data_IF_992540379645
#
_entry.id   IF_992540379645
#
_cell.length_a   1.000
_cell.length_b   1.000
_cell.length_c   1.000
_cell.angle_alpha   90.00
_cell.angle_beta   90.00
_cell.angle_gamma   90.00
#
_symmetry.space_group_name_H-M   'P 1'
#
loop_
_entity.id
_entity.type
_entity.pdbx_description
1 polymer ?
#
# COMPACT_ATOMS: atom_id res chain seq x y z
N UNK A 1 3.62 -27.23 49.49
CA UNK A 1 4.50 -27.21 48.81
C UNK A 1 4.74 -28.19 47.41
N UNK A 2 4.15 -29.21 47.23
CA UNK A 2 3.53 -29.76 45.53
C UNK A 2 2.55 -29.03 45.06
N UNK A 3 1.96 -28.59 45.50
CA UNK A 3 1.01 -26.88 44.18
C UNK A 3 1.79 -26.60 43.63
N UNK A 4 2.75 -25.78 44.49
CA UNK A 4 3.80 -24.86 44.33
C UNK A 4 4.42 -25.00 42.77
N UNK A 5 4.59 -26.39 43.24
CA UNK A 5 5.66 -27.00 42.24
C UNK A 5 4.81 -27.62 40.85
N UNK A 6 3.30 -27.74 40.94
CA UNK A 6 2.51 -28.51 39.60
C UNK A 6 2.17 -26.80 38.89
N UNK A 7 2.06 -25.68 39.78
CA UNK A 7 1.69 -24.37 39.17
C UNK A 7 2.90 -23.90 38.63
N UNK A 8 3.95 -23.93 38.86
CA UNK A 8 5.08 -23.36 38.34
C UNK A 8 5.47 -24.17 37.00
N UNK A 9 5.32 -25.81 36.91
CA UNK A 9 5.39 -26.45 35.65
C UNK A 9 4.89 -25.94 34.68
N UNK A 10 3.48 -25.93 34.87
CA UNK A 10 1.92 -25.11 33.99
C UNK A 10 2.18 -24.30 33.47
N UNK A 11 3.12 -22.64 34.11
CA UNK A 11 3.43 -21.81 34.11
C UNK A 11 5.00 -21.92 33.48
N UNK A 12 5.58 -22.30 33.29
CA UNK A 12 6.93 -22.60 32.18
C UNK A 12 6.13 -23.37 31.36
N UNK A 13 5.65 -24.50 31.25
CA UNK A 13 4.60 -24.61 29.91
C UNK A 13 4.18 -24.11 29.28
N UNK A 14 3.31 -23.14 29.75
CA UNK A 14 2.61 -21.64 29.22
C UNK A 14 3.30 -20.79 28.91
N UNK A 15 5.00 -20.48 29.37
CA UNK A 15 5.62 -19.35 28.30
C UNK A 15 6.29 -20.56 27.45
N UNK A 16 6.76 -22.05 27.18
CA UNK A 16 7.42 -22.47 26.20
C UNK A 16 6.05 -22.55 25.03
N UNK A 17 4.95 -22.63 25.48
CA UNK A 17 4.10 -22.72 24.54
C UNK A 17 3.82 -21.88 23.69
N UNK A 18 3.31 -20.76 24.08
CA UNK A 18 3.03 -19.13 24.05
C UNK A 18 4.44 -18.78 23.33
N UNK A 19 5.33 -18.64 23.80
CA UNK A 19 7.11 -18.16 23.56
C UNK A 19 7.35 -18.97 21.95
N UNK A 20 6.93 -20.40 21.72
CA UNK A 20 7.16 -20.94 20.82
C UNK A 20 6.27 -19.92 19.73
N UNK A 21 5.34 -20.14 20.12
CA UNK A 21 4.65 -19.52 18.72
C UNK A 21 4.32 -18.18 18.27
N UNK A 22 4.31 -17.31 19.35
CA UNK A 22 5.17 -16.34 19.51
C UNK A 22 6.79 -15.66 18.70
N UNK A 23 7.41 -16.60 18.68
CA UNK A 23 8.75 -16.87 17.64
C UNK A 23 8.25 -17.31 16.22
N UNK A 24 7.62 -18.17 16.17
CA UNK A 24 7.46 -18.62 14.46
C UNK A 24 6.09 -17.48 14.00
N UNK A 25 5.57 -16.70 15.05
CA UNK A 25 4.70 -15.65 14.22
C UNK A 25 5.92 -14.45 13.76
N UNK A 26 6.97 -14.17 14.80
CA UNK A 26 7.61 -13.08 14.46
C UNK A 26 8.48 -13.35 13.27
N UNK A 27 8.86 -14.63 13.28
CA UNK A 27 9.53 -15.41 11.91
C UNK A 27 8.26 -15.03 10.37
N UNK A 28 7.16 -15.47 10.70
CA UNK A 28 6.31 -15.02 9.70
C UNK A 28 6.53 -13.53 9.39
N UNK A 29 6.25 -12.68 10.61
CA UNK A 29 6.05 -11.13 10.18
C UNK A 29 7.50 -10.99 9.29
N UNK A 30 8.90 -11.23 9.74
CA UNK A 30 9.56 -11.01 9.19
C UNK A 30 10.02 -11.37 7.64
N UNK A 31 9.27 -12.65 7.14
CA UNK A 31 9.42 -13.24 5.82
C UNK A 31 8.56 -11.84 5.12
N UNK A 32 7.27 -12.00 5.61
CA UNK A 32 6.64 -11.52 4.70
C UNK A 32 7.07 -9.74 4.65
N UNK A 33 7.80 -9.17 5.71
CA UNK A 33 8.46 -8.27 5.79
C UNK A 33 9.37 -7.82 4.48
N UNK A 34 10.39 -9.33 4.52
CA UNK A 34 11.03 -9.22 3.38
C UNK A 34 10.80 -9.59 2.24
N UNK A 35 9.67 -10.20 1.98
CA UNK A 35 8.74 -10.31 0.57
C UNK A 35 8.28 -8.63 0.11
N UNK A 36 7.73 -7.86 1.21
CA UNK A 36 7.45 -6.34 1.03
C UNK A 36 8.90 -5.69 0.43
N UNK A 37 9.62 -5.57 0.86
CA UNK A 37 11.03 -5.33 0.52
C UNK A 37 11.72 -5.44 -0.45
N UNK A 38 11.33 -6.86 -0.69
CA UNK A 38 11.92 -7.34 -2.39
C UNK A 38 11.05 -6.77 -3.31
N UNK A 39 9.93 -6.62 -3.02
CA UNK A 39 8.55 -6.05 -3.91
C UNK A 39 8.60 -5.04 -4.53
N UNK A 40 9.37 -4.02 -3.17
CA UNK A 40 9.80 -2.42 -3.45
C UNK A 40 10.70 -2.06 -4.28
N UNK A 41 11.95 -3.21 -4.09
CA UNK A 41 13.06 -3.23 -4.57
C UNK A 41 13.20 -3.89 -6.33
N UNK A 42 12.38 -4.65 -6.34
CA UNK A 42 11.78 -5.40 -7.89
C UNK A 42 10.70 -3.86 -8.46
N UNK A 43 9.97 -3.28 -7.96
CA UNK A 43 9.20 -2.47 -8.66
C UNK A 43 9.92 -1.24 -8.65
N UNK A 44 10.39 -0.56 -9.88
CA UNK A 44 10.97 0.62 -9.97
C UNK A 44 10.44 1.90 -9.74
N UNK A 45 9.80 2.43 -8.82
CA UNK A 45 9.16 3.62 -8.17
C UNK A 45 7.92 4.02 -9.04
N UNK A 46 7.24 2.83 -8.60
CA UNK A 46 5.74 3.10 -9.66
C UNK A 46 4.97 3.51 -8.39
N UNK A 47 4.52 4.15 -8.42
CA UNK A 47 3.03 5.25 -8.43
C UNK A 47 2.86 5.69 -6.69
N UNK A 48 3.77 6.27 -6.08
CA UNK A 48 2.89 6.87 -4.68
C UNK A 48 1.64 7.30 -4.86
N UNK A 49 0.65 6.33 -4.20
CA UNK A 49 -0.56 6.39 -4.26
C UNK A 49 -1.55 8.26 -4.45
N UNK A 50 -1.15 8.23 -5.48
CA UNK A 50 -1.75 9.96 -6.40
C UNK A 50 -3.01 10.70 -5.31
N UNK A 51 -2.60 11.10 -4.35
CA UNK A 51 -3.52 11.74 -3.66
C UNK A 51 -4.05 12.34 -4.42
N UNK A 52 -5.63 12.19 -4.75
CA UNK A 52 -7.15 12.60 -5.18
C UNK A 52 -6.45 14.50 -5.03
N UNK A 53 -5.77 15.47 -5.42
CA UNK A 53 -5.53 16.68 -5.23
C UNK A 53 -7.08 17.27 -5.85
N UNK A 54 -7.91 18.16 -5.50
CA UNK A 54 -9.14 18.48 -5.98
C UNK A 54 -8.29 19.35 -6.93
N UNK A 55 -8.56 19.31 -8.44
CA UNK A 55 -8.31 20.06 -9.20
C UNK A 55 -8.81 21.58 -9.03
N UNK A 56 -7.68 22.27 -8.70
CA UNK A 56 -7.66 23.96 -8.21
C UNK A 56 -7.88 24.27 -9.84
N UNK A 57 -9.04 24.97 -10.98
CA UNK A 57 -9.27 25.08 -12.11
C UNK A 57 -7.63 25.41 -12.92
N UNK A 58 -7.03 25.24 -13.14
CA UNK A 58 -6.09 25.91 -13.59
C UNK A 58 -6.62 26.48 -15.20
N UNK A 59 -5.78 27.83 -15.02
CA UNK A 59 -6.35 28.79 -16.47
C UNK A 59 -6.00 27.89 -17.80
N UNK A 60 -7.31 27.65 -18.49
CA UNK A 60 -7.35 26.96 -19.64
C UNK A 60 -6.17 27.97 -20.68
N UNK A 61 -4.84 26.84 -21.00
CA UNK A 61 -4.20 27.28 -21.95
C UNK A 61 -4.72 27.68 -22.98
N UNK A 62 -4.25 29.17 -23.03
CA UNK A 62 -4.71 29.83 -24.26
C UNK A 62 -4.36 29.15 -25.47
N UNK A 63 -3.44 28.22 -26.19
CA UNK A 63 -3.48 27.19 -27.12
C UNK A 63 -4.30 26.39 -27.08
N UNK A 64 -4.43 25.73 -25.92
CA UNK A 64 -5.57 24.72 -25.89
C UNK A 64 -6.66 24.95 -26.55
N UNK A 65 -7.36 26.54 -25.83
CA UNK A 65 -8.43 26.90 -26.24
C UNK A 65 -8.64 27.28 -28.08
N UNK A 66 -7.47 27.90 -28.58
CA UNK A 66 -7.05 27.72 -29.81
C UNK A 66 -7.64 26.73 -30.54
N UNK A 67 -6.87 25.37 -29.92
CA UNK A 67 -7.03 24.08 -31.02
C UNK A 67 -8.17 23.42 -30.94
N UNK A 68 -9.15 23.75 -29.46
CA UNK A 68 -10.43 23.42 -29.09
C UNK A 68 -11.36 24.14 -30.37
N UNK A 69 -11.05 25.32 -30.29
CA UNK A 69 -12.04 25.91 -31.31
C UNK A 69 -11.94 25.83 -32.83
N UNK A 70 -10.53 25.40 -33.36
CA UNK A 70 -10.36 25.00 -34.69
C UNK A 70 -11.13 23.49 -34.75
N UNK A 71 -11.04 22.27 -33.68
CA UNK A 71 -11.52 21.27 -34.16
C UNK A 71 -13.07 21.69 -34.13
N UNK A 72 -13.84 21.99 -33.02
CA UNK A 72 -15.35 22.47 -33.45
C UNK A 72 -15.59 23.36 -34.40
N UNK A 73 -14.89 23.95 -35.30
CA UNK A 73 -15.03 24.94 -36.27
C UNK A 73 -14.64 24.12 -37.60
N UNK A 74 -13.94 23.13 -37.57
CA UNK A 74 -13.92 22.01 -38.64
C UNK A 74 -15.05 21.28 -38.57
N UNK A 75 -14.95 20.54 -37.31
CA UNK A 75 -16.32 19.63 -37.16
C UNK A 75 -17.69 20.15 -37.93
N UNK A 76 -17.89 21.35 -37.01
CA UNK A 76 -19.37 21.88 -37.49
C UNK A 76 -18.80 22.33 -39.13
N UNK A 77 -18.13 23.05 -39.84
CA UNK A 77 -18.11 23.25 -41.32
C UNK A 77 -18.27 21.94 -42.06
N UNK A 78 -18.04 20.44 -41.59
CA UNK A 78 -18.18 19.32 -41.97
C UNK A 78 -19.65 18.53 -41.72
N UNK A 79 -20.20 18.88 -40.91
CA UNK A 79 -21.30 18.35 -40.79
C UNK A 79 -22.32 19.48 -41.08
N UNK A 80 -22.34 20.44 -41.96
CA UNK A 80 -23.57 21.19 -42.46
C UNK A 80 -23.48 20.12 -43.85
#
# INVERSE_FOLDING_TARGET
MLMNELMLEGLKLMLLGMGSVFIFLLMLVISMKLMSKLAQFLEPAGVAPVAIQPHLSTPADPSLVAVISAAVAAYRSKHR
#
